data_IF_374095218734
#
_entry.id   IF_374095218734
#
_cell.length_a   1.000
_cell.length_b   1.000
_cell.length_c   1.000
_cell.angle_alpha   90.00
_cell.angle_beta   90.00
_cell.angle_gamma   90.00
#
_symmetry.space_group_name_H-M   'P 1'
#
loop_
_entity.id
_entity.type
_entity.pdbx_description
1 polymer ?
#
# COMPACT_ATOMS: atom_id res chain seq x y z
N UNK A 1 -27.41 0.75 21.98
CA UNK A 1 -26.41 0.08 21.53
C UNK A 1 -24.95 0.97 21.96
N UNK A 2 -23.78 1.08 22.45
CA UNK A 2 -22.85 1.44 23.04
C UNK A 2 -22.08 1.35 22.30
N UNK A 3 -21.54 2.04 21.15
CA UNK A 3 -19.94 1.96 20.64
C UNK A 3 -18.84 1.85 21.61
N UNK A 4 -18.45 1.04 21.95
CA UNK A 4 -16.95 1.30 22.89
C UNK A 4 -15.85 2.15 22.53
N UNK A 5 -16.11 3.34 21.99
CA UNK A 5 -14.89 4.02 21.97
C UNK A 5 -13.51 3.88 22.97
N UNK A 6 -12.66 2.77 22.63
CA UNK A 6 -11.61 2.48 23.28
C UNK A 6 -10.64 3.52 23.47
N UNK A 7 -10.63 4.40 24.90
CA UNK A 7 -9.80 5.25 25.39
C UNK A 7 -8.17 5.32 24.48
N UNK A 8 -7.50 5.41 23.92
CA UNK A 8 -6.12 5.81 23.09
C UNK A 8 -5.76 6.16 24.56
N UNK A 9 -4.85 5.15 24.78
CA UNK A 9 -3.48 5.35 25.99
C UNK A 9 -2.88 5.92 24.70
N UNK A 10 -1.92 7.17 25.51
CA UNK A 10 -0.60 7.23 24.67
C UNK A 10 0.31 6.62 25.69
N UNK A 11 1.27 5.97 24.79
CA UNK A 11 2.19 5.50 25.26
C UNK A 11 3.33 4.42 23.88
N UNK A 12 4.14 5.17 23.42
CA UNK A 12 5.36 4.92 22.92
C UNK A 12 5.16 3.98 20.66
N UNK A 13 5.65 4.87 20.61
CA UNK A 13 6.63 4.67 19.03
C UNK A 13 6.40 4.00 18.36
N UNK A 14 5.11 4.01 17.27
CA UNK A 14 4.55 2.97 16.44
C UNK A 14 4.82 3.09 15.45
N UNK A 15 4.45 1.82 14.59
CA UNK A 15 4.23 1.52 13.48
C UNK A 15 3.56 1.72 12.93
N UNK A 16 3.22 2.18 12.01
CA UNK A 16 1.62 2.32 11.26
C UNK A 16 2.19 2.02 9.82
N UNK A 17 1.54 1.04 9.20
CA UNK A 17 1.88 0.17 7.88
C UNK A 17 0.23 0.34 7.23
N UNK A 18 0.39 0.63 6.18
CA UNK A 18 -0.74 0.72 4.98
C UNK A 18 -0.42 -0.38 3.98
N UNK A 19 -1.39 -0.81 3.28
CA UNK A 19 -1.25 -1.64 2.27
C UNK A 19 -2.00 -1.49 0.76
N UNK A 20 -1.45 -1.43 -0.07
CA UNK A 20 -2.76 -1.34 -0.87
C UNK A 20 -2.26 -2.40 -2.22
N UNK A 21 -3.70 -3.28 -3.09
CA UNK A 21 -3.31 -4.40 -3.54
C UNK A 21 -4.26 -3.96 -4.46
N UNK A 22 -3.43 -4.27 -5.84
CA UNK A 22 -3.45 -3.76 -7.34
C UNK A 22 -4.32 -5.21 -7.71
N UNK A 23 -5.58 -5.38 -7.76
CA UNK A 23 -6.67 -6.30 -8.63
C UNK A 23 -6.79 -6.24 -9.83
N UNK A 24 -5.96 -5.37 -10.32
CA UNK A 24 -6.50 -5.33 -12.05
C UNK A 24 -6.61 -6.20 -13.26
N UNK A 25 -6.64 -6.37 -14.30
CA UNK A 25 -6.40 -7.35 -15.23
C UNK A 25 -5.19 -7.60 -15.26
N UNK A 26 -4.26 -6.40 -15.26
CA UNK A 26 -2.56 -6.67 -15.54
C UNK A 26 -2.24 -7.57 -13.96
N UNK A 27 -2.42 -7.78 -13.20
CA UNK A 27 -1.96 -8.28 -11.64
C UNK A 27 -2.21 -9.29 -11.85
N UNK A 28 -3.59 -9.75 -12.71
CA UNK A 28 -4.41 -11.19 -12.52
C UNK A 28 -3.93 -12.58 -12.67
N UNK A 29 -2.70 -12.51 -13.07
CA UNK A 29 -1.36 -13.53 -12.83
C UNK A 29 -1.70 -14.33 -11.65
N UNK A 30 -2.13 -15.75 -11.62
CA UNK A 30 -1.82 -16.21 -9.76
C UNK A 30 -0.46 -16.09 -9.28
N UNK A 31 0.59 -16.23 -10.33
CA UNK A 31 1.88 -15.76 -9.72
C UNK A 31 2.08 -14.96 -9.00
N UNK A 32 1.88 -13.99 -9.43
CA UNK A 32 1.49 -12.45 -8.85
C UNK A 32 1.43 -11.90 -8.09
N UNK A 33 0.09 -12.87 -7.57
CA UNK A 33 -0.66 -12.59 -6.56
C UNK A 33 -0.28 -13.53 -5.08
N UNK A 34 0.39 -14.53 -5.49
CA UNK A 34 1.36 -15.26 -4.60
C UNK A 34 2.13 -14.97 -3.86
N UNK A 35 2.75 -13.78 -5.10
CA UNK A 35 3.81 -13.22 -4.62
C UNK A 35 3.55 -11.99 -3.30
N UNK A 36 2.62 -11.68 -4.02
CA UNK A 36 1.83 -10.52 -2.86
C UNK A 36 1.07 -11.10 -1.52
N UNK A 37 1.18 -12.19 -1.84
CA UNK A 37 0.85 -12.78 -0.57
C UNK A 37 1.51 -13.08 0.66
N UNK A 38 3.20 -13.87 -0.67
CA UNK A 38 4.10 -14.12 0.20
C UNK A 38 4.67 -12.65 0.78
N UNK A 39 5.20 -12.24 0.19
CA UNK A 39 5.38 -10.14 0.70
C UNK A 39 4.35 -9.62 1.79
N UNK A 40 3.07 -9.91 1.85
CA UNK A 40 2.50 -9.45 2.89
C UNK A 40 2.38 -10.04 4.22
N UNK A 41 2.44 -11.45 4.21
CA UNK A 41 3.08 -12.44 5.15
C UNK A 41 4.72 -11.82 6.11
N UNK A 42 5.10 -11.13 5.31
CA UNK A 42 6.59 -11.28 6.05
C UNK A 42 6.13 -9.63 6.33
N UNK A 43 5.20 -8.22 6.17
CA UNK A 43 4.87 -7.44 6.04
C UNK A 43 4.20 -7.42 7.74
N UNK A 44 3.66 -8.63 7.65
CA UNK A 44 2.51 -8.55 8.78
C UNK A 44 3.18 -9.16 9.85
N UNK A 45 4.35 -10.16 9.98
CA UNK A 45 5.19 -10.45 11.14
C UNK A 45 6.00 -8.88 11.53
N UNK A 46 6.57 -8.59 10.73
CA UNK A 46 6.76 -7.03 11.40
C UNK A 46 5.97 -6.10 12.33
N UNK A 47 5.19 -6.02 11.80
CA UNK A 47 3.82 -4.97 12.44
C UNK A 47 3.50 -5.91 13.47
N UNK A 48 2.87 -7.37 13.52
CA UNK A 48 2.70 -7.80 14.69
C UNK A 48 3.15 -7.83 16.51
N UNK A 49 4.66 -7.23 15.88
CA UNK A 49 5.44 -7.31 17.08
C UNK A 49 5.12 -5.58 17.83
N UNK A 50 4.14 -5.05 17.26
CA UNK A 50 3.70 -3.79 17.96
C UNK A 50 3.39 -2.23 17.00
N UNK A 51 1.89 -2.38 16.11
CA UNK A 51 1.46 -1.48 15.29
C UNK A 51 0.58 -1.93 14.84
N UNK A 52 0.00 -1.28 13.82
CA UNK A 52 -1.07 -0.63 13.44
C UNK A 52 -1.15 -1.19 11.58
N UNK A 53 -1.72 -2.24 11.43
CA UNK A 53 -1.90 -2.69 9.39
C UNK A 53 -3.15 -2.25 9.31
N UNK A 54 -3.06 -1.54 8.11
CA UNK A 54 -4.57 -1.62 7.39
C UNK A 54 -3.95 -1.83 5.69
N UNK A 55 -5.51 -1.94 5.01
CA UNK A 55 -5.04 -2.40 3.98
C UNK A 55 -6.66 -2.28 3.35
N UNK A 56 -6.36 -2.14 1.87
CA UNK A 56 -7.17 -1.77 0.37
C UNK A 56 -6.87 -2.76 -0.68
N UNK A 57 -7.83 -2.34 -1.84
CA UNK A 57 -7.63 -2.84 -2.70
C UNK A 57 -7.60 -1.34 -3.73
N UNK A 58 -6.94 -1.45 -4.90
CA UNK A 58 -6.62 -0.68 -6.14
C UNK A 58 -7.71 -0.98 -7.12
N UNK A 59 -8.57 -0.26 -7.76
CA UNK A 59 -9.33 -0.59 -8.85
C UNK A 59 -9.62 0.73 -9.32
N UNK A 60 -10.65 0.79 -10.27
CA UNK A 60 -10.99 1.56 -11.31
C UNK A 60 -11.31 2.81 -10.61
N UNK A 61 -11.93 3.02 -9.11
CA UNK A 61 -12.24 4.02 -8.35
C UNK A 61 -12.24 3.82 -6.64
N UNK A 62 -10.66 3.90 -6.47
CA UNK A 62 -10.31 3.59 -5.09
C UNK A 62 -10.84 4.50 -3.97
N UNK A 63 -11.40 5.44 -4.09
CA UNK A 63 -11.64 6.59 -3.59
C UNK A 63 -13.38 5.93 -2.84
N UNK A 64 -14.01 5.53 -3.83
CA UNK A 64 -14.99 5.70 -3.93
C UNK A 64 -15.42 4.01 -3.23
N UNK A 65 -14.70 3.12 -3.49
CA UNK A 65 -14.96 1.66 -3.16
C UNK A 65 -14.62 1.45 -1.77
N UNK A 66 -13.38 1.85 -1.37
CA UNK A 66 -12.22 1.66 -0.62
C UNK A 66 -13.23 1.62 0.89
N UNK A 67 -13.25 0.66 1.68
CA UNK A 67 -13.53 -0.18 2.81
C UNK A 67 -12.56 -0.54 4.29
N UNK A 68 -11.36 -0.41 3.68
CA UNK A 68 -10.46 -1.08 4.30
C UNK A 68 -10.48 -2.28 5.36
N UNK A 69 -10.91 -3.46 4.51
CA UNK A 69 -11.32 -4.68 4.56
C UNK A 69 -10.22 -5.39 6.03
N UNK A 70 -8.69 -4.79 5.89
CA UNK A 70 -7.85 -5.50 6.96
C UNK A 70 -7.73 -3.77 7.87
N UNK A 71 -8.28 -3.41 8.86
CA UNK A 71 -7.73 -3.03 10.03
C UNK A 71 -7.66 -2.93 11.30
N UNK A 72 -5.92 -3.68 11.18
CA UNK A 72 -5.80 -4.14 12.67
C UNK A 72 -4.67 -3.26 13.36
N UNK A 73 -4.67 -3.71 15.03
CA UNK A 73 -3.63 -3.45 15.92
C UNK A 73 -2.94 -4.05 16.60
N UNK A 74 -1.73 -4.19 16.97
CA UNK A 74 -0.98 -5.04 17.46
C UNK A 74 -0.54 -4.71 18.89
N UNK A 75 -0.56 -4.79 20.03
CA UNK A 75 0.07 -4.78 21.45
C UNK A 75 1.00 -4.69 21.39
N UNK A 76 2.03 -4.09 21.82
CA UNK A 76 3.45 -4.51 22.34
C UNK A 76 3.49 -5.83 23.60
N UNK A 77 4.19 -6.41 23.73
CA UNK A 77 4.23 -7.56 24.88
C UNK A 77 4.77 -6.52 26.16
N UNK A 78 3.56 -6.33 26.85
CA UNK A 78 4.02 -6.11 28.41
C UNK A 78 4.48 -7.41 29.58
N UNK A 79 5.41 -7.31 30.00
CA UNK A 79 5.99 -8.91 30.84
C UNK A 79 5.39 -8.63 32.33
N UNK A 80 5.40 -7.44 32.79
CA UNK A 80 4.78 -6.90 34.11
C UNK A 80 3.32 -7.11 34.24
N UNK A 81 2.52 -6.91 32.70
CA UNK A 81 1.17 -6.66 32.77
C UNK A 81 0.62 -8.16 32.43
N UNK A 82 1.23 -8.75 31.68
CA UNK A 82 0.23 -9.59 31.53
C UNK A 82 1.25 -11.29 31.13
N UNK A 83 0.72 -12.54 30.77
CA UNK A 83 1.08 -13.91 30.45
C UNK A 83 1.93 -13.61 29.59
N UNK A 84 2.87 -14.17 29.18
CA UNK A 84 3.75 -14.44 27.57
C UNK A 84 2.96 -15.44 26.73
N UNK A 85 2.52 -16.12 27.11
CA UNK A 85 1.48 -17.86 26.62
C UNK A 85 0.07 -16.95 25.64
N UNK A 86 -0.38 -16.42 27.12
CA UNK A 86 -1.66 -15.19 26.71
C UNK A 86 -1.29 -14.80 25.71
N UNK A 87 -0.31 -13.59 25.53
CA UNK A 87 -0.32 -12.31 24.75
C UNK A 87 0.22 -13.15 23.41
N UNK A 88 1.34 -14.32 22.76
CA UNK A 88 1.44 -14.94 22.29
C UNK A 88 0.30 -15.73 21.47
N UNK A 89 -0.93 -16.54 22.12
CA UNK A 89 -1.70 -17.44 21.68
C UNK A 89 -3.00 -15.97 20.57
N UNK A 90 -2.93 -14.37 21.52
CA UNK A 90 -3.34 -12.96 21.17
C UNK A 90 -2.89 -13.30 19.66
N UNK A 91 -1.58 -12.50 19.47
CA UNK A 91 -1.05 -11.83 18.40
C UNK A 91 -1.03 -13.42 17.37
N UNK A 92 -1.34 -14.23 17.16
CA UNK A 92 -1.28 -15.70 16.51
C UNK A 92 -2.55 -15.07 16.28
N UNK A 93 -3.87 -15.50 16.87
CA UNK A 93 -4.96 -15.21 16.12
C UNK A 93 -5.38 -13.93 15.76
N UNK A 94 -5.24 -12.90 15.96
CA UNK A 94 -5.06 -11.47 15.06
C UNK A 94 -4.16 -11.44 13.72
N UNK A 95 -3.02 -12.30 13.70
CA UNK A 95 -2.46 -12.34 12.77
C UNK A 95 -3.41 -13.42 11.84
N UNK A 96 -3.56 -14.78 12.39
CA UNK A 96 -4.06 -15.57 11.26
C UNK A 96 -5.90 -14.99 10.52
N UNK A 97 -6.69 -14.17 11.39
CA UNK A 97 -7.62 -12.89 10.78
C UNK A 97 -7.13 -12.24 9.75
N UNK A 98 -6.24 -11.42 9.75
CA UNK A 98 -5.56 -10.75 9.04
C UNK A 98 -5.37 -11.36 7.71
N UNK A 99 -3.93 -12.59 7.58
CA UNK A 99 -3.92 -13.62 6.54
C UNK A 99 -5.06 -14.09 5.95
N UNK A 100 -6.09 -14.49 6.79
CA UNK A 100 -7.15 -15.11 5.96
C UNK A 100 -8.06 -13.66 5.20
N UNK A 101 -8.18 -12.91 5.79
CA UNK A 101 -8.24 -10.90 4.98
C UNK A 101 -7.92 -10.69 4.00
N UNK A 102 -6.58 -10.84 3.83
CA UNK A 102 -5.38 -10.59 2.99
C UNK A 102 -5.41 -11.69 1.86
N UNK A 103 -5.69 -13.23 2.27
CA UNK A 103 -6.23 -14.10 1.43
C UNK A 103 -7.75 -14.18 0.39
N UNK A 104 -8.51 -13.25 1.37
CA UNK A 104 -9.89 -13.13 0.60
C UNK A 104 -9.74 -11.96 -0.15
N UNK A 105 -8.79 -10.77 -0.25
CA UNK A 105 -8.29 -9.90 -0.93
C UNK A 105 -8.19 -10.54 -2.43
N UNK A 106 -6.15 -11.32 -1.99
CA UNK A 106 -6.04 -11.65 -3.16
C UNK A 106 -6.62 -12.32 -4.34
N UNK A 107 -7.40 -13.14 -3.62
CA UNK A 107 -8.67 -14.13 -4.33
C UNK A 107 -9.51 -13.68 -4.75
N UNK A 108 -9.89 -12.32 -4.42
CA UNK A 108 -10.91 -11.63 -5.70
C UNK A 108 -10.72 -11.89 -6.88
N UNK A 109 -11.11 -12.12 -7.84
CA UNK A 109 -11.51 -11.82 -9.32
C UNK A 109 -11.00 -10.83 -10.15
N UNK A 110 -10.54 -10.34 -11.05
CA UNK A 110 -10.00 -8.87 -11.70
C UNK A 110 -11.05 -8.25 -11.47
N UNK A 111 -11.12 -7.21 -10.92
CA UNK A 111 -12.02 -5.87 -10.88
C UNK A 111 -12.12 -5.42 -12.28
N UNK A 112 -13.24 -4.41 -12.62
CA UNK A 112 -13.45 -3.90 -13.96
C UNK A 112 -12.32 -3.52 -13.89
N UNK A 113 -11.75 -3.18 -16.03
CA UNK A 113 -10.71 -2.61 -16.46
C UNK A 113 -10.15 -1.49 -15.27
N UNK A 114 -9.03 -1.08 -15.69
CA UNK A 114 -8.83 -0.21 -15.30
C UNK A 114 -7.94 -0.02 -13.58
N UNK A 115 -6.97 0.84 -13.06
CA UNK A 115 -6.17 1.21 -11.82
C UNK A 115 -5.92 2.65 -11.56
N UNK A 116 -6.62 2.42 -10.94
CA UNK A 116 -6.20 4.33 -10.54
C UNK A 116 -5.39 4.16 -8.96
N UNK A 117 -4.15 3.92 -9.35
CA UNK A 117 -2.82 3.79 -8.64
C UNK A 117 -2.66 5.49 -7.55
N UNK A 118 -2.73 6.21 -8.52
CA UNK A 118 -2.51 7.74 -8.01
C UNK A 118 -3.74 8.23 -6.93
N UNK A 119 -5.22 7.61 -6.97
CA UNK A 119 -6.29 7.70 -6.03
C UNK A 119 -6.38 7.27 -4.98
N UNK A 120 -5.54 5.91 -5.38
CA UNK A 120 -5.33 4.76 -4.22
C UNK A 120 -4.28 5.66 -2.95
N UNK A 121 -3.37 5.96 -3.38
CA UNK A 121 -2.87 7.52 -2.65
C UNK A 121 -3.16 7.92 -1.10
N UNK A 122 -4.49 8.73 -1.82
CA UNK A 122 -5.47 9.43 -0.58
C UNK A 122 -5.65 8.41 0.00
N UNK A 123 -6.11 7.30 0.06
CA UNK A 123 -6.48 6.10 1.08
C UNK A 123 -5.07 5.85 2.06
N UNK A 124 -3.88 6.05 1.60
CA UNK A 124 -2.80 5.83 2.56
C UNK A 124 -2.83 7.42 3.51
N UNK A 125 -2.54 8.04 2.89
CA UNK A 125 -3.30 9.61 3.58
C UNK A 125 -4.00 9.84 4.52
N UNK A 126 -5.42 9.16 4.44
CA UNK A 126 -6.04 8.86 5.14
C UNK A 126 -5.44 7.88 6.28
N UNK A 127 -4.88 6.88 6.35
CA UNK A 127 -4.28 6.02 7.37
C UNK A 127 -3.00 6.64 7.95
N UNK A 128 -2.18 7.42 7.56
CA UNK A 128 -1.45 7.87 8.22
C UNK A 128 -1.87 9.13 9.10
N UNK A 129 -3.11 9.71 8.52
CA UNK A 129 -3.87 11.06 9.33
C UNK A 129 -4.48 10.36 10.45
N UNK A 130 -4.99 9.22 10.28
CA UNK A 130 -5.94 8.33 11.81
C UNK A 130 -5.02 7.81 12.64
N UNK A 131 -3.94 7.07 12.41
CA UNK A 131 -3.22 6.57 12.92
C UNK A 131 -1.86 7.65 13.64
N UNK A 132 -1.93 7.83 14.58
CA UNK A 132 -0.26 8.12 15.15
C UNK A 132 1.07 7.26 15.38
N UNK A 133 1.85 7.34 14.52
CA UNK A 133 2.91 6.81 14.12
C UNK A 133 4.19 7.44 13.94
N UNK A 134 5.40 6.71 14.13
CA UNK A 134 6.77 7.69 14.50
C UNK A 134 7.83 7.03 13.05
N UNK A 135 6.53 5.40 12.84
CA UNK A 135 7.38 4.82 11.43
C UNK A 135 6.10 4.88 10.75
N UNK A 136 6.36 5.13 9.48
CA UNK A 136 5.26 4.94 8.86
C UNK A 136 5.42 4.10 7.41
N UNK A 137 5.02 3.18 7.12
CA UNK A 137 5.22 2.57 5.88
C UNK A 137 3.86 2.23 5.00
N UNK A 138 4.12 2.43 3.82
CA UNK A 138 3.14 2.54 2.67
C UNK A 138 4.00 1.06 1.60
N UNK A 139 3.53 0.08 2.09
CA UNK A 139 3.35 -0.95 0.54
C UNK A 139 2.12 -1.01 -0.71
N UNK A 140 3.07 -0.97 -1.74
CA UNK A 140 1.54 -0.74 -3.08
C UNK A 140 1.91 -1.85 -3.57
N UNK A 141 1.49 -3.34 -3.54
CA UNK A 141 1.04 -4.56 -4.25
C UNK A 141 0.82 -4.11 -6.07
N UNK A 142 1.61 -3.85 -6.72
CA UNK A 142 0.67 -3.40 -7.99
C UNK A 142 1.97 -3.25 -8.76
N UNK A 143 1.62 -3.67 -10.20
CA UNK A 143 2.46 -3.21 -11.35
C UNK A 143 3.20 -1.73 -11.41
N UNK A 144 2.33 -0.93 -11.12
CA UNK A 144 2.17 0.30 -10.89
C UNK A 144 1.94 1.00 -12.47
N UNK A 145 1.10 0.67 -13.20
CA UNK A 145 0.74 1.37 -14.47
C UNK A 145 -0.66 1.77 -14.27
N UNK A 146 -0.88 2.83 -14.41
CA UNK A 146 -1.92 3.76 -14.01
C UNK A 146 -3.00 3.80 -15.01
N UNK A 147 -3.78 3.77 -14.80
CA UNK A 147 -4.77 3.29 -16.25
C UNK A 147 -6.23 3.90 -15.61
N UNK A 148 -6.57 4.93 -15.23
CA UNK A 148 -7.90 5.85 -14.63
C UNK A 148 -7.94 6.66 -16.00
N UNK A 149 -9.72 7.29 -15.16
CA UNK A 149 -10.02 7.87 -16.53
C UNK A 149 -9.45 9.40 -16.61
N UNK A 150 -8.82 9.52 -15.41
CA UNK A 150 -7.88 11.04 -15.87
C UNK A 150 -6.38 10.61 -16.65
N UNK A 151 -5.68 9.91 -16.41
CA UNK A 151 -4.35 9.00 -16.97
C UNK A 151 -4.26 8.05 -17.42
N UNK A 152 -3.86 7.68 -18.63
CA UNK A 152 -3.88 6.23 -19.38
C UNK A 152 -1.95 5.84 -19.30
N UNK A 153 -1.41 5.52 -18.39
CA UNK A 153 -0.18 5.61 -18.71
C UNK A 153 0.76 4.40 -19.53
N UNK A 154 0.15 3.64 -20.35
CA UNK A 154 -0.13 2.77 -21.27
C UNK A 154 0.53 3.33 -22.45
N UNK A 155 -0.87 4.23 -22.70
CA UNK A 155 -0.42 5.37 -24.18
C UNK A 155 0.22 6.89 -23.87
N UNK A 156 0.34 7.16 -22.48
CA UNK A 156 1.01 8.73 -22.32
C UNK A 156 2.52 8.71 -22.52
N UNK A 157 2.94 9.30 -23.21
CA UNK A 157 4.70 9.90 -23.22
C UNK A 157 5.33 10.80 -22.27
N UNK A 158 5.49 10.08 -20.95
CA UNK A 158 5.99 10.42 -19.80
C UNK A 158 7.50 10.63 -19.80
N UNK A 159 7.51 12.14 -20.17
CA UNK A 159 8.50 13.09 -20.28
C UNK A 159 9.00 13.19 -19.42
N UNK A 160 10.40 13.76 -18.80
CA UNK A 160 10.32 14.47 -17.58
C UNK A 160 9.46 15.92 -17.60
N UNK A 161 8.89 16.57 -18.53
CA UNK A 161 7.57 18.06 -18.82
C UNK A 161 6.43 17.35 -18.45
N UNK A 162 6.23 16.69 -19.15
CA UNK A 162 4.94 15.75 -18.83
C UNK A 162 4.54 15.12 -17.49
N UNK A 163 5.62 14.45 -17.26
CA UNK A 163 5.69 14.45 -15.46
C UNK A 163 5.35 15.12 -14.48
N UNK A 164 6.79 16.18 -14.73
CA UNK A 164 6.20 17.75 -13.86
C UNK A 164 4.71 18.42 -14.03
N UNK A 165 4.21 18.30 -15.21
CA UNK A 165 2.96 18.97 -15.45
C UNK A 165 1.65 17.89 -14.37
N UNK A 166 1.66 16.48 -14.92
CA UNK A 166 0.71 15.65 -14.14
C UNK A 166 0.99 15.95 -13.09
N UNK A 167 2.06 16.33 -11.88
CA UNK A 167 2.44 16.41 -10.63
C UNK A 167 1.78 17.53 -10.08
N UNK A 168 2.24 18.40 -10.62
CA UNK A 168 1.93 20.25 -10.69
C UNK A 168 -0.01 20.06 -10.81
N UNK A 169 -0.70 19.36 -11.49
CA UNK A 169 -1.98 19.52 -11.59
C UNK A 169 -2.67 18.89 -10.74
N UNK A 170 -1.68 17.31 -10.40
CA UNK A 170 -2.44 16.70 -9.12
C UNK A 170 -2.44 17.63 -7.96
N UNK A 171 -0.93 18.60 -7.71
CA UNK A 171 -0.90 19.50 -6.56
C UNK A 171 -1.97 20.74 -6.02
N UNK A 172 -1.95 21.18 -7.20
CA UNK A 172 -2.89 22.57 -7.91
C UNK A 172 -4.46 22.59 -7.42
N UNK A 173 -4.93 20.67 -7.70
CA UNK A 173 -6.49 20.89 -7.47
C UNK A 173 -6.23 19.74 -6.27
N UNK A 174 -5.07 19.79 -4.90
CA UNK A 174 -5.70 19.56 -4.12
C UNK A 174 -5.60 17.62 -4.03
N UNK A 175 -5.29 16.88 -4.94
CA UNK A 175 -5.29 15.70 -5.01
C UNK A 175 -3.75 14.98 -5.14
N UNK A 176 -2.70 15.57 -4.93
CA UNK A 176 -0.99 15.00 -4.07
C UNK A 176 -1.59 14.69 -2.78
N UNK A 177 -1.45 13.44 -2.36
CA UNK A 177 -1.77 13.42 -1.05
C UNK A 177 -0.58 13.74 -0.40
N UNK A 178 -0.68 13.93 1.15
CA UNK A 178 0.16 14.40 2.04
C UNK A 178 0.92 13.11 2.61
N UNK A 179 2.22 12.80 2.14
CA UNK A 179 2.98 11.88 2.52
C UNK A 179 3.83 12.32 3.19
N UNK A 180 4.20 13.20 4.31
CA UNK A 180 5.36 13.47 5.01
C UNK A 180 5.95 12.33 6.30
N UNK A 181 7.15 11.76 5.54
CA UNK A 181 8.14 11.05 6.13
C UNK A 181 7.35 9.27 6.18
N UNK A 182 7.11 8.98 5.24
CA UNK A 182 6.56 7.92 4.63
C UNK A 182 6.98 7.11 4.03
N UNK A 183 7.72 5.94 4.89
CA UNK A 183 8.77 5.26 3.56
C UNK A 183 8.05 4.48 2.98
N UNK A 184 8.03 4.21 1.19
CA UNK A 184 7.38 3.81 0.28
C UNK A 184 7.98 2.10 0.07
N UNK A 185 7.69 1.39 -0.37
CA UNK A 185 7.63 -0.02 -1.10
C UNK A 185 6.89 -0.36 -2.02
N UNK A 186 7.19 -0.49 -3.27
CA UNK A 186 6.94 -1.28 -4.17
C UNK A 186 6.92 -2.45 -4.85
N UNK A 187 5.85 -3.18 -4.76
CA UNK A 187 6.13 -4.66 -5.14
C UNK A 187 5.40 -4.90 -6.63
N UNK A 188 5.50 -5.72 -6.93
CA UNK A 188 5.05 -6.22 -8.49
C UNK A 188 5.55 -5.34 -9.80
N UNK A 189 6.38 -4.30 -9.40
CA UNK A 189 6.48 -3.23 -10.37
C UNK A 189 7.05 -3.68 -11.90
N UNK A 190 6.30 -3.63 -13.23
CA UNK A 190 6.77 -4.20 -14.37
C UNK A 190 6.25 -5.88 -14.19
N UNK A 191 6.00 -6.83 -13.51
CA UNK A 191 5.73 -7.95 -12.94
C UNK A 191 4.26 -8.45 -14.39
N UNK A 192 3.87 -7.26 -14.63
CA UNK A 192 2.41 -8.20 -15.88
C UNK A 192 2.89 -7.63 -17.45
N UNK A 193 4.28 -7.63 -17.36
CA UNK A 193 4.89 -6.90 -18.54
C UNK A 193 4.88 -8.54 -19.37
N UNK A 194 4.31 -9.41 -19.07
CA UNK A 194 3.90 -10.57 -19.98
C UNK A 194 2.94 -10.05 -21.13
N UNK A 195 2.89 -9.59 -21.91
CA UNK A 195 2.75 -8.74 -23.34
C UNK A 195 2.19 -7.27 -24.15
N UNK A 196 3.42 -6.25 -23.31
CA UNK A 196 2.77 -4.81 -23.91
C UNK A 196 3.74 -3.95 -23.83
N UNK A 197 4.18 -3.57 -22.81
CA UNK A 197 5.31 -2.26 -22.74
C UNK A 197 6.75 -2.47 -23.00
N UNK A 198 7.45 -1.38 -23.57
CA UNK A 198 8.62 -1.62 -23.59
C UNK A 198 9.21 -1.43 -22.31
N UNK A 199 10.74 -1.30 -22.44
CA UNK A 199 11.52 -1.28 -21.31
C UNK A 199 11.71 0.02 -21.25
N UNK A 200 12.00 1.02 -22.29
CA UNK A 200 12.13 2.53 -21.59
C UNK A 200 10.53 3.26 -21.35
N UNK A 201 9.41 2.58 -21.67
CA UNK A 201 8.38 2.38 -20.93
C UNK A 201 8.00 2.52 -19.51
N UNK A 202 8.87 1.18 -18.95
CA UNK A 202 8.40 0.68 -17.99
C UNK A 202 9.39 2.07 -17.19
N UNK A 203 10.61 2.45 -17.44
CA UNK A 203 11.43 3.38 -17.02
C UNK A 203 10.95 5.01 -16.65
N UNK A 204 10.24 4.78 -17.78
CA UNK A 204 9.53 6.06 -17.60
C UNK A 204 8.31 6.10 -16.83
N UNK A 205 7.93 5.30 -16.22
CA UNK A 205 6.69 5.12 -15.15
C UNK A 205 7.04 5.33 -14.22
N UNK A 206 8.77 4.15 -13.54
CA UNK A 206 9.27 4.29 -13.19
C UNK A 206 9.85 6.03 -11.87
N UNK A 207 10.14 6.40 -13.35
CA UNK A 207 11.00 7.98 -13.32
C UNK A 207 9.84 9.06 -12.55
N UNK A 208 8.29 8.48 -13.17
CA UNK A 208 7.33 9.24 -12.57
C UNK A 208 6.87 9.10 -11.12
N UNK A 209 6.84 7.60 -10.68
CA UNK A 209 6.26 7.71 -9.11
C UNK A 209 7.59 8.10 -8.56
N UNK A 210 8.79 7.37 -8.76
CA UNK A 210 10.04 8.25 -7.92
C UNK A 210 9.79 10.31 -7.59
N UNK A 211 8.97 10.58 -8.85
CA UNK A 211 9.15 11.92 -8.64
C UNK A 211 7.77 12.39 -8.25
N UNK A 212 6.73 11.41 -8.19
CA UNK A 212 5.20 11.52 -7.61
C UNK A 212 5.82 11.48 -6.30
N UNK A 213 6.57 10.63 -5.53
CA UNK A 213 6.33 10.19 -4.21
C UNK A 213 7.18 11.20 -3.66
N UNK A 214 8.17 11.66 -4.40
CA UNK A 214 8.92 12.91 -3.68
C UNK A 214 7.95 14.43 -3.68
N UNK A 215 7.49 14.22 -4.60
CA UNK A 215 6.29 15.98 -4.47
C UNK A 215 5.44 15.21 -3.32
N UNK A 216 4.82 14.38 -2.92
CA UNK A 216 3.84 14.04 -1.80
C UNK A 216 4.74 14.02 0.01
N UNK A 217 6.09 14.20 -0.41
CA UNK A 217 6.68 14.19 1.11
C UNK A 217 7.37 12.61 1.08
N UNK A 218 6.93 11.49 0.59
CA UNK A 218 7.76 10.31 0.88
C UNK A 218 9.32 10.07 -0.04
N UNK A 219 9.27 8.91 1.07
CA UNK A 219 10.68 8.32 0.68
C UNK A 219 10.42 6.82 -0.42
N UNK A 220 10.76 6.83 -1.42
CA UNK A 220 10.69 5.83 -2.11
C UNK A 220 11.88 6.00 -2.77
N UNK A 221 13.28 4.98 -2.07
CA UNK A 221 14.23 4.57 -3.01
C UNK A 221 14.02 4.08 -4.11
N UNK A 222 14.90 3.95 -4.97
CA UNK A 222 15.43 3.02 -6.55
C UNK A 222 15.26 1.65 -6.12
N UNK A 223 16.03 1.39 -4.76
CA UNK A 223 15.79 -0.34 -4.50
C UNK A 223 14.89 -0.48 -4.00
N UNK A 224 13.59 0.05 -3.09
CA UNK A 224 12.33 -0.24 -3.03
C UNK A 224 11.54 -0.37 -3.90
N UNK A 225 11.42 -0.03 -5.22
CA UNK A 225 10.63 -0.37 -6.18
C UNK A 225 11.48 -1.18 -7.51
N UNK A 226 10.55 -2.25 -7.21
CA UNK A 226 10.56 -3.48 -8.06
C UNK A 226 9.62 -4.73 -8.71
N UNK A 227 10.15 -5.62 -9.12
CA UNK A 227 9.29 -6.94 -8.75
C UNK A 227 9.51 -7.88 -8.09
N UNK A 228 9.94 -8.03 -6.86
CA UNK A 228 10.12 -8.20 -5.24
C UNK A 228 10.43 -7.63 -4.13
N UNK A 229 9.81 -7.87 -3.54
CA UNK A 229 10.25 -7.05 -1.95
C UNK A 229 11.40 -7.86 -1.58
N UNK A 230 12.72 -7.07 -1.87
CA UNK A 230 14.10 -7.03 -1.37
C UNK A 230 14.65 -6.22 -0.07
N UNK A 231 14.33 -5.22 -0.21
CA UNK A 231 14.68 -4.01 0.89
C UNK A 231 13.83 -3.43 1.49
N UNK A 232 12.16 -3.65 1.77
CA UNK A 232 11.75 -3.19 2.87
C UNK A 232 11.68 -3.94 3.56
N UNK A 233 11.18 -3.65 5.06
CA UNK A 233 11.17 -3.86 6.68
C UNK A 233 10.10 -5.34 6.55
#
# INVERSE_FOLDING_TARGET
MLVAAGCGGKSAQGRVTTVLFDLSGSTSAQAIRQQYMRDFTKILDAVASGGVIAADIIDDNPLAHSTFPINESFDRYEPLKENKLDYERRVHQKRDTVLKQAEAIVRKPAGRPGSSVIDSMQLAERVFSTFEGDHKLLVVFSDMIEQSRRYDFTGENLTAARIGQIIAKEQSAGRLPELQDVEVCVVGAGAATSGGLSAEKILSIREFWLQYFKAAGADLSKDRYGSALLKCP
#
